data_IF_221060995502
#
_entry.id   IF_221060995502
#
_cell.length_a   1.000
_cell.length_b   1.000
_cell.length_c   1.000
_cell.angle_alpha   90.00
_cell.angle_beta   90.00
_cell.angle_gamma   90.00
#
_symmetry.space_group_name_H-M   'P 1'
#
loop_
_entity.id
_entity.type
_entity.pdbx_description
1 polymer ?
#
# COMPACT_ATOMS: atom_id res chain seq x y z
N UNK A 1 -3.69 12.96 -1.20
CA UNK A 1 -3.65 13.66 -2.78
C UNK A 1 -4.71 13.28 -3.96
N UNK A 2 -4.74 13.69 -4.97
CA UNK A 2 -5.86 12.53 -6.11
C UNK A 2 -5.33 11.43 -5.83
N UNK A 3 -6.47 10.36 -6.45
CA UNK A 3 -5.94 9.19 -6.17
C UNK A 3 -5.03 9.05 -7.30
N UNK A 4 -5.12 9.46 -8.34
CA UNK A 4 -4.26 9.60 -9.57
C UNK A 4 -2.53 9.45 -9.51
N UNK A 5 -2.74 10.64 -8.48
CA UNK A 5 -1.31 11.41 -8.26
C UNK A 5 -0.57 10.41 -7.11
N UNK A 6 -1.33 9.70 -6.36
CA UNK A 6 -0.60 8.57 -5.20
C UNK A 6 -0.04 7.57 -6.25
N UNK A 7 -1.37 7.03 -7.03
CA UNK A 7 -0.61 5.87 -7.74
C UNK A 7 0.03 5.92 -9.09
N UNK A 8 0.52 7.28 -9.32
CA UNK A 8 1.70 7.50 -9.91
C UNK A 8 2.75 7.41 -9.85
N UNK A 9 2.58 6.74 -8.54
CA UNK A 9 4.02 6.38 -8.01
C UNK A 9 4.70 4.71 -8.50
N UNK A 10 3.07 4.01 -8.97
CA UNK A 10 3.16 3.13 -9.62
C UNK A 10 3.31 3.02 -11.26
N UNK A 11 4.83 2.64 -11.58
CA UNK A 11 4.69 2.02 -13.71
C UNK A 11 3.52 1.03 -14.08
N UNK A 12 3.22 0.53 -13.39
CA UNK A 12 1.88 -0.54 -13.99
C UNK A 12 0.76 -0.10 -13.12
N UNK A 13 0.15 0.96 -12.78
CA UNK A 13 -0.65 1.47 -12.35
C UNK A 13 -2.00 1.78 -12.94
N UNK A 14 -1.54 1.53 -14.74
CA UNK A 14 -2.51 1.07 -15.47
C UNK A 14 -3.39 -0.31 -15.52
N UNK A 15 -2.56 -1.01 -14.69
CA UNK A 15 -3.21 -2.77 -14.19
C UNK A 15 -3.95 -2.63 -12.95
N UNK A 16 -4.12 -1.46 -12.21
CA UNK A 16 -5.15 -1.58 -10.81
C UNK A 16 -6.42 -1.44 -12.13
N UNK A 17 -7.43 -1.91 -11.43
CA UNK A 17 -8.86 -2.58 -11.88
C UNK A 17 -9.36 -0.56 -11.43
N UNK A 18 -10.40 0.08 -11.55
CA UNK A 18 -10.64 1.35 -10.86
C UNK A 18 -11.45 1.16 -10.14
N UNK A 19 -12.24 -0.15 -9.89
CA UNK A 19 -12.45 -0.26 -8.30
C UNK A 19 -12.04 -0.82 -7.16
N UNK A 20 -10.63 -0.58 -7.45
CA UNK A 20 -9.68 -0.94 -6.62
C UNK A 20 -8.85 0.52 -6.69
N UNK A 21 -8.75 1.50 -6.82
CA UNK A 21 -7.78 2.26 -7.11
C UNK A 21 -7.93 3.35 -5.77
N UNK A 22 -8.84 3.48 -5.36
CA UNK A 22 -9.21 4.22 -3.92
C UNK A 22 -8.64 3.53 -2.85
N UNK A 23 -8.98 1.95 -3.07
CA UNK A 23 -8.50 1.22 -1.87
C UNK A 23 -6.59 0.92 -2.06
N UNK A 24 -6.11 1.18 -3.20
CA UNK A 24 -4.89 1.02 -3.12
C UNK A 24 -3.82 2.40 -2.92
N UNK A 25 -4.99 3.36 -3.11
CA UNK A 25 -4.03 5.03 -3.36
C UNK A 25 -4.09 5.27 -1.67
N UNK A 26 -5.23 4.64 -0.79
CA UNK A 26 -4.87 4.80 1.01
C UNK A 26 -4.01 3.85 0.94
N UNK A 27 -3.99 2.57 0.87
CA UNK A 27 -2.76 1.82 1.40
C UNK A 27 -1.42 1.79 0.97
N UNK A 28 -0.94 2.42 -0.19
CA UNK A 28 0.03 3.37 -0.42
C UNK A 28 0.33 4.66 0.24
N UNK A 29 -0.70 5.78 0.88
CA UNK A 29 -0.54 6.87 1.30
C UNK A 29 -0.23 5.94 2.91
N UNK A 30 -0.73 5.09 3.74
CA UNK A 30 -0.14 4.76 4.91
C UNK A 30 0.86 3.70 4.79
N UNK A 31 1.79 3.76 3.54
CA UNK A 31 3.46 2.73 3.58
C UNK A 31 2.44 1.05 3.88
N UNK A 32 1.49 0.80 3.46
CA UNK A 32 1.35 -0.62 3.88
C UNK A 32 1.92 -1.32 2.60
N UNK A 33 1.99 -1.16 1.56
CA UNK A 33 3.04 -1.81 0.21
C UNK A 33 3.73 -1.34 0.14
N UNK A 34 4.67 -2.24 1.04
CA UNK A 34 6.17 -2.22 0.84
C UNK A 34 6.93 -3.36 -0.52
N UNK A 35 6.88 -2.42 -1.90
CA UNK A 35 7.68 -3.60 -2.67
C UNK A 35 8.89 -3.62 -2.80
N UNK A 36 9.76 -4.32 -1.64
CA UNK A 36 11.15 -4.80 -2.06
C UNK A 36 11.18 -5.39 -3.51
N UNK A 37 12.68 -5.42 -3.80
CA UNK A 37 13.18 -4.22 -4.10
C UNK A 37 12.52 -3.23 -5.18
N UNK A 38 11.78 -3.21 -6.17
CA UNK A 38 11.17 -2.04 -6.60
C UNK A 38 9.79 -1.74 -6.52
N UNK A 39 9.99 -0.79 -5.81
CA UNK A 39 8.96 0.34 -4.64
C UNK A 39 8.07 0.95 -5.82
N UNK A 40 8.21 1.15 -6.96
CA UNK A 40 7.63 1.62 -8.11
C UNK A 40 7.19 0.58 -9.06
N UNK A 41 6.87 -0.63 -8.83
CA UNK A 41 6.06 -1.76 -9.43
C UNK A 41 4.93 -2.54 -8.49
N UNK A 42 3.86 -2.18 -8.68
CA UNK A 42 3.13 -2.65 -7.64
C UNK A 42 2.86 -4.35 -7.92
N UNK A 43 2.64 -4.96 -9.04
CA UNK A 43 2.89 -5.85 -9.43
C UNK A 43 1.55 -6.63 -8.87
N UNK A 44 0.37 -6.43 -9.45
CA UNK A 44 -1.17 -6.79 -9.07
C UNK A 44 -0.70 -8.58 -9.43
N UNK A 45 -0.36 -9.25 -10.17
CA UNK A 45 -0.25 -10.66 -9.92
C UNK A 45 0.69 -11.13 -8.75
N UNK A 46 1.48 -10.88 -7.91
CA UNK A 46 2.79 -11.07 -7.14
C UNK A 46 1.56 -11.55 -6.03
N UNK A 47 1.80 -13.05 -5.39
CA UNK A 47 1.53 -13.01 -3.92
C UNK A 47 1.72 -12.60 -2.96
N UNK A 48 0.55 -11.47 -2.09
CA UNK A 48 1.22 -11.04 -0.63
C UNK A 48 1.69 -12.11 -0.04
N UNK A 49 3.09 -11.41 0.21
CA UNK A 49 3.74 -12.28 1.55
C UNK A 49 3.34 -11.79 2.74
N UNK A 50 3.97 -13.19 3.81
CA UNK A 50 3.45 -12.63 5.48
C UNK A 50 3.48 -11.55 5.70
N UNK A 51 4.55 -11.22 5.45
CA UNK A 51 5.00 -9.68 5.73
C UNK A 51 4.18 -8.46 5.50
N UNK A 52 3.96 -8.54 3.99
CA UNK A 52 2.95 -7.56 3.47
C UNK A 52 1.37 -7.62 4.33
N UNK A 53 1.03 -8.72 4.58
CA UNK A 53 -0.34 -8.95 5.88
C UNK A 53 -0.12 -8.25 7.05
N UNK A 54 1.17 -8.34 7.80
CA UNK A 54 1.45 -8.40 9.07
C UNK A 54 1.35 -6.51 9.34
N UNK A 55 2.01 -6.05 7.85
CA UNK A 55 2.11 -4.74 7.79
C UNK A 55 0.66 -3.55 8.29
N UNK A 56 -0.15 -4.90 6.55
CA UNK A 56 -1.46 -4.12 6.50
C UNK A 56 -2.24 -4.26 8.39
N UNK A 57 -2.35 -5.22 8.66
CA UNK A 57 -3.07 -5.74 10.18
C UNK A 57 -2.39 -4.69 11.31
N UNK A 58 -0.92 -4.26 11.28
CA UNK A 58 -0.72 -3.26 11.96
C UNK A 58 -0.81 -1.91 11.37
N UNK A 59 -0.69 -1.24 10.80
CA UNK A 59 -1.14 -0.33 10.13
C UNK A 59 -2.63 0.01 10.48
N UNK A 60 -3.43 -1.12 10.14
CA UNK A 60 -5.35 -0.46 10.12
C UNK A 60 -5.19 -0.92 12.04
N UNK A 61 -4.67 -1.59 13.13
CA UNK A 61 -4.91 -1.08 14.38
C UNK A 61 -4.08 -0.01 14.75
N UNK A 62 -3.00 0.34 14.41
CA UNK A 62 -2.16 1.84 14.63
C UNK A 62 -3.63 3.29 14.01
N UNK A 63 -4.60 2.87 12.95
CA UNK A 63 -5.68 3.41 12.14
C UNK A 63 -6.89 3.43 13.21
N UNK A 64 -6.79 2.37 13.91
CA UNK A 64 -7.74 2.10 14.84
C UNK A 64 -7.09 2.74 16.40
N UNK A 65 -6.41 3.12 16.17
CA UNK A 65 -5.83 3.69 17.59
C UNK A 65 -5.97 2.83 18.88
N UNK A 66 -5.65 1.65 18.46
CA UNK A 66 -5.23 0.01 19.22
C UNK A 66 -3.80 0.40 19.72
N UNK A 67 -3.01 0.62 18.82
CA UNK A 67 -1.62 0.34 18.64
C UNK A 67 -0.67 1.56 18.40
N UNK A 68 -0.05 1.93 19.04
CA UNK A 68 1.07 3.26 18.39
C UNK A 68 1.78 3.09 17.46
N UNK A 69 1.58 4.33 16.82
CA UNK A 69 2.36 4.39 15.49
C UNK A 69 4.32 4.41 15.66
N UNK A 70 4.61 3.50 15.28
CA UNK A 70 6.10 3.24 15.01
C UNK A 70 6.19 3.71 13.95
N UNK A 71 7.78 4.95 14.38
CA UNK A 71 8.23 5.33 12.83
C UNK A 71 9.07 4.28 12.04
N UNK A 72 8.83 4.41 10.60
CA UNK A 72 9.48 4.03 9.95
C UNK A 72 10.87 4.39 9.95
N UNK A 73 11.52 3.49 9.89
CA UNK A 73 13.04 3.63 10.33
C UNK A 73 13.89 3.95 8.67
#
# INVERSE_FOLDING_TARGET
>A
GSTENILSVYSDASSIRSEHRNFIAALTENNVITNYPNKKLLNTKKVATRADVCALLYRAMVSAGEVADLPAK
#
